data_IF_030782370210
#
_entry.id   IF_030782370210
#
_cell.length_a   1.000
_cell.length_b   1.000
_cell.length_c   1.000
_cell.angle_alpha   90.00
_cell.angle_beta   90.00
_cell.angle_gamma   90.00
#
_symmetry.space_group_name_H-M   'P 1'
#
loop_
_entity.id
_entity.type
_entity.pdbx_description
1 polymer ?
#
# COMPACT_ATOMS: atom_id res chain seq x y z
N UNK A 1 4.82 1.93 10.29
CA UNK A 1 5.76 1.35 9.59
C UNK A 1 5.88 2.22 7.89
N UNK A 2 6.84 2.59 7.68
CA UNK A 2 7.19 3.48 6.70
C UNK A 2 7.05 3.29 4.81
N UNK A 3 6.08 4.49 4.63
CA UNK A 3 5.40 4.49 2.98
C UNK A 3 6.51 4.24 2.12
N UNK A 4 6.37 3.24 1.47
CA UNK A 4 7.08 2.88 0.15
C UNK A 4 6.67 3.90 -0.99
N UNK A 5 7.93 4.89 -1.71
CA UNK A 5 7.79 5.52 -3.01
C UNK A 5 8.03 4.55 -4.17
N UNK A 6 7.99 4.06 -5.29
CA UNK A 6 8.19 3.94 -6.15
C UNK A 6 7.30 3.60 -7.90
N UNK A 7 7.95 3.51 -8.52
CA UNK A 7 7.00 4.43 -10.53
C UNK A 7 6.70 2.73 -10.55
N UNK A 8 5.43 3.00 -11.25
CA UNK A 8 4.99 1.64 -12.14
C UNK A 8 4.12 2.12 -13.65
N UNK A 9 4.61 0.94 -14.15
CA UNK A 9 3.94 1.19 -15.65
C UNK A 9 5.05 2.50 -16.40
N UNK A 10 6.16 2.30 -16.07
CA UNK A 10 7.20 3.70 -16.84
C UNK A 10 7.26 4.98 -16.51
N UNK A 11 5.83 5.25 -16.01
CA UNK A 11 6.06 6.83 -15.57
C UNK A 11 5.02 7.17 -14.60
N UNK A 12 4.14 6.34 -13.77
CA UNK A 12 3.44 6.51 -12.94
C UNK A 12 4.18 6.12 -11.61
N UNK A 13 4.12 7.50 -10.68
CA UNK A 13 4.67 7.28 -9.79
C UNK A 13 3.65 7.05 -8.53
N UNK A 14 3.62 6.24 -7.61
CA UNK A 14 2.70 5.36 -6.63
C UNK A 14 3.31 5.49 -5.69
N UNK A 15 2.72 5.63 -4.29
CA UNK A 15 2.89 5.60 -3.00
C UNK A 15 2.26 4.43 -2.14
N UNK A 16 3.03 3.45 -1.64
CA UNK A 16 1.96 2.62 -0.99
C UNK A 16 2.31 2.55 1.04
N UNK A 17 1.33 2.36 1.25
CA UNK A 17 1.17 2.99 2.86
C UNK A 17 0.89 1.96 3.48
N UNK A 18 1.48 0.92 4.08
CA UNK A 18 1.20 -0.46 4.80
C UNK A 18 0.02 -0.26 6.23
N UNK A 19 -0.54 -0.77 6.31
CA UNK A 19 -1.47 -1.23 6.84
C UNK A 19 -2.31 -2.25 7.25
N UNK A 20 -1.38 -2.23 8.91
CA UNK A 20 -1.73 -3.91 9.12
C UNK A 20 -3.67 -3.95 10.05
N UNK A 21 -4.27 -4.61 9.23
CA UNK A 21 -5.51 -5.51 9.95
C UNK A 21 -5.09 -6.51 10.87
N UNK A 22 -5.04 -6.52 11.71
CA UNK A 22 -4.77 -7.44 12.70
C UNK A 22 -6.08 -8.09 13.66
N UNK A 23 -6.36 -9.55 12.81
CA UNK A 23 -7.09 -10.04 14.38
C UNK A 23 -8.82 -10.33 13.55
N UNK A 24 -8.98 -10.82 12.86
CA UNK A 24 -10.53 -11.57 13.21
C UNK A 24 -10.87 -12.49 14.07
N UNK A 25 -11.31 -11.79 15.30
CA UNK A 25 -12.47 -13.00 16.59
C UNK A 25 -11.46 -13.90 16.53
N UNK A 26 -10.48 -14.48 16.82
CA UNK A 26 -9.89 -15.25 17.82
C UNK A 26 -9.29 -16.25 17.39
N UNK A 27 -8.97 -15.93 15.65
CA UNK A 27 -8.46 -16.97 14.72
C UNK A 27 -7.32 -15.88 13.95
N UNK A 28 -5.61 -16.50 14.17
CA UNK A 28 -4.65 -15.50 14.04
C UNK A 28 -4.48 -15.49 11.90
N UNK A 29 -5.59 -14.89 11.71
CA UNK A 29 -5.65 -14.59 9.98
C UNK A 29 -4.72 -13.48 10.29
N UNK A 30 -3.63 -12.96 9.28
CA UNK A 30 -2.40 -11.63 9.96
C UNK A 30 -3.20 -11.53 7.91
N UNK A 31 -3.88 -10.85 8.11
CA UNK A 31 -4.79 -9.92 6.84
C UNK A 31 -3.43 -8.52 6.96
N UNK A 32 -2.62 -8.23 5.78
CA UNK A 32 -1.83 -6.82 5.62
C UNK A 32 -2.83 -6.20 4.47
N UNK A 33 -3.02 -4.56 4.59
CA UNK A 33 -3.70 -4.33 3.71
C UNK A 33 -2.52 -3.14 3.34
N UNK A 34 -2.07 -2.64 2.13
CA UNK A 34 -1.62 -1.71 1.51
C UNK A 34 -2.27 -1.15 0.82
N UNK A 35 -2.22 0.20 1.50
CA UNK A 35 -3.34 0.99 0.57
C UNK A 35 -2.19 2.07 -0.51
N UNK A 36 -2.94 2.24 -1.38
CA UNK A 36 -1.78 2.61 -2.60
C UNK A 36 -2.37 4.26 -3.36
N UNK A 37 -1.60 5.47 -3.21
CA UNK A 37 -1.82 6.34 -2.99
C UNK A 37 -1.14 6.92 -4.86
N UNK A 38 -1.22 7.15 -5.67
CA UNK A 38 -0.95 8.41 -6.79
C UNK A 38 0.38 9.07 -5.72
N UNK A 39 1.49 8.87 -5.85
CA UNK A 39 2.32 9.73 -5.68
C UNK A 39 2.63 11.26 -6.21
N UNK A 40 1.91 12.19 -6.20
CA UNK A 40 1.81 13.55 -6.58
C UNK A 40 3.03 13.98 -5.66
N UNK A 41 4.08 14.59 -6.40
CA UNK A 41 5.59 14.92 -6.06
C UNK A 41 5.18 16.64 -5.07
N UNK A 42 4.02 16.88 -4.36
CA UNK A 42 4.07 17.68 -3.83
C UNK A 42 3.08 16.79 -2.58
N UNK A 43 3.28 15.88 -1.86
CA UNK A 43 3.04 15.14 -0.47
C UNK A 43 3.93 15.62 0.29
N UNK A 44 3.12 16.67 1.29
CA UNK A 44 4.22 18.01 2.32
C UNK A 44 3.25 17.04 3.73
N UNK A 45 3.99 16.87 4.21
CA UNK A 45 4.03 15.81 5.86
C UNK A 45 2.62 16.15 6.22
N UNK A 46 1.88 16.98 6.01
CA UNK A 46 0.35 17.59 6.80
C UNK A 46 -0.40 16.41 5.54
N UNK A 47 -0.55 16.10 4.51
CA UNK A 47 -0.52 15.05 3.60
C UNK A 47 -0.40 13.61 3.86
N UNK A 48 0.92 13.29 4.11
CA UNK A 48 0.89 11.85 5.06
C UNK A 48 0.12 11.58 6.16
N UNK A 49 0.52 12.85 7.37
CA UNK A 49 -0.58 12.88 8.31
C UNK A 49 -2.43 12.60 8.06
N UNK A 50 -2.77 12.62 6.82
CA UNK A 50 -3.86 12.70 6.68
C UNK A 50 -4.23 11.64 6.20
N UNK A 51 -3.40 10.64 5.29
CA UNK A 51 -3.21 9.82 4.46
C UNK A 51 -3.43 8.69 5.70
N UNK A 52 -2.07 9.02 6.28
CA UNK A 52 -2.04 7.55 7.52
C UNK A 52 -3.52 7.83 8.29
N UNK A 53 -4.19 9.09 8.49
CA UNK A 53 -5.25 9.19 9.48
C UNK A 53 -6.67 8.45 8.93
N UNK A 54 -6.43 8.55 7.13
CA UNK A 54 -7.21 7.86 6.00
C UNK A 54 -7.28 6.47 6.50
N UNK A 55 -6.29 5.65 7.06
CA UNK A 55 -6.14 4.39 6.70
C UNK A 55 -7.02 3.18 7.65
N UNK A 56 -7.62 4.06 8.44
CA UNK A 56 -8.51 3.82 9.53
C UNK A 56 -9.98 3.83 9.24
N UNK A 57 -9.97 4.23 8.53
CA UNK A 57 -11.89 5.15 7.37
C UNK A 57 -11.74 4.43 6.95
N UNK A 58 -13.53 3.70 6.81
CA UNK A 58 -13.66 2.88 5.91
C UNK A 58 -14.05 3.02 4.85
N UNK A 59 -14.09 4.54 4.18
CA UNK A 59 -13.86 5.50 2.77
C UNK A 59 -12.74 6.34 2.59
N UNK A 60 -11.99 6.54 1.78
CA UNK A 60 -11.08 7.40 2.05
C UNK A 60 -11.14 8.59 1.33
N UNK A 61 -11.07 9.78 1.21
CA UNK A 61 -11.72 11.13 0.08
C UNK A 61 -10.63 11.55 0.10
N UNK A 62 -9.26 11.00 0.02
CA UNK A 62 -8.16 11.40 -0.49
C UNK A 62 -8.24 11.12 -2.38
N UNK A 63 -7.99 12.16 -3.25
CA UNK A 63 -8.16 12.38 -4.34
C UNK A 63 -7.24 11.54 -5.15
N UNK A 64 -5.98 11.08 -4.45
CA UNK A 64 -4.88 10.43 -5.07
C UNK A 64 -5.02 8.82 -4.69
N UNK A 65 -6.14 8.69 -3.88
CA UNK A 65 -6.32 6.86 -3.53
C UNK A 65 -6.30 6.31 -4.69
N UNK A 66 -5.67 5.34 -4.83
CA UNK A 66 -5.92 4.40 -6.17
C UNK A 66 -6.90 2.89 -6.17
N UNK A 67 -6.69 2.82 -4.90
CA UNK A 67 -7.13 1.75 -4.40
C UNK A 67 -5.79 0.52 -2.88
N UNK A 68 -6.46 -0.69 -2.82
CA UNK A 68 -5.73 -0.96 -1.52
C UNK A 68 -5.38 -2.72 -2.01
N UNK A 69 -4.56 -3.34 -1.77
CA UNK A 69 -4.48 -4.74 -2.01
C UNK A 69 -3.89 -5.27 -0.96
N UNK A 70 -5.28 -6.57 -0.53
CA UNK A 70 -4.95 -7.49 0.83
C UNK A 70 -3.70 -8.48 0.90
N UNK A 71 -2.89 -8.95 1.58
CA UNK A 71 -2.62 -9.83 1.45
C UNK A 71 -2.76 -10.96 2.73
N UNK A 72 -3.46 -12.32 2.42
CA UNK A 72 -3.95 -13.19 3.58
C UNK A 72 -2.97 -14.28 3.79
N UNK A 73 -2.53 -14.53 4.52
CA UNK A 73 -1.59 -15.60 5.35
C UNK A 73 -2.75 -16.36 6.06
N UNK A 74 -2.92 -17.81 6.15
CA UNK A 74 -1.46 -18.84 5.27
C UNK A 74 -1.23 -19.00 3.54
N UNK A 75 -2.55 -18.58 2.95
CA UNK A 75 -2.71 -18.21 1.75
C UNK A 75 -2.14 -17.68 0.54
N UNK A 76 -1.33 -16.79 0.95
CA UNK A 76 -0.61 -15.66 0.33
C UNK A 76 -1.05 -15.04 -0.91
N UNK A 77 -2.57 -14.57 -0.67
CA UNK A 77 -3.30 -14.66 -1.85
C UNK A 77 -3.15 -13.28 -1.92
N UNK A 78 -2.92 -12.40 -2.53
CA UNK A 78 -2.42 -10.91 -3.25
C UNK A 78 -4.52 -10.74 -3.61
N UNK A 79 -5.24 -9.64 -2.89
CA UNK A 79 -6.54 -9.38 -3.89
C UNK A 79 -5.77 -7.74 -3.98
N UNK A 80 -5.94 -7.48 -5.12
CA UNK A 80 -6.24 -5.69 -5.29
C UNK A 80 -7.92 -5.17 -5.36
N UNK A 81 -8.20 -4.42 -4.42
CA UNK A 81 -9.19 -3.56 -4.73
C UNK A 81 -9.30 -2.16 -5.27
N UNK A 82 -9.99 -2.00 -6.32
CA UNK A 82 -10.02 -0.99 -7.07
C UNK A 82 -10.86 0.15 -6.24
N UNK A 83 -10.47 0.88 -4.63
CA UNK A 83 -11.74 1.68 -4.41
C UNK A 83 -11.10 3.03 -4.58
N UNK A 84 -10.48 3.44 -5.34
CA UNK A 84 -9.81 4.78 -5.44
C UNK A 84 -10.69 5.27 -6.75
N UNK A 85 -10.01 6.29 -6.96
CA UNK A 85 -10.43 7.84 -7.99
C UNK A 85 -10.30 7.16 -9.34
N UNK A 86 -9.06 6.38 -9.99
CA UNK A 86 -8.50 5.88 -10.55
C UNK A 86 -7.81 4.59 -10.41
N UNK A 87 -8.26 3.73 -11.54
CA UNK A 87 -7.97 1.80 -11.66
C UNK A 87 -6.13 2.05 -12.10
N UNK A 88 -5.56 1.20 -11.29
CA UNK A 88 -4.46 0.45 -11.57
C UNK A 88 -4.58 -0.23 -12.58
N UNK A 89 -3.87 -0.39 -13.67
CA UNK A 89 -3.74 -1.61 -14.80
C UNK A 89 -2.90 -3.07 -13.96
N UNK A 90 -3.62 -4.03 -14.63
CA UNK A 90 -3.21 -5.62 -14.52
C UNK A 90 -1.45 -5.68 -13.98
N UNK A 91 -0.61 -4.75 -14.83
CA UNK A 91 0.69 -4.53 -14.97
C UNK A 91 1.26 -3.52 -13.93
N UNK A 92 0.66 -2.85 -13.61
CA UNK A 92 1.02 -1.99 -12.60
C UNK A 92 0.71 -2.83 -11.20
N UNK A 93 -0.71 -3.07 -10.90
CA UNK A 93 -0.92 -4.02 -10.06
C UNK A 93 -0.01 -5.09 -10.03
N UNK A 94 0.65 -6.06 -10.70
CA UNK A 94 1.65 -6.99 -10.73
C UNK A 94 3.14 -6.34 -10.21
N UNK A 95 3.50 -5.41 -10.79
CA UNK A 95 5.00 -4.80 -10.55
C UNK A 95 4.70 -4.42 -9.00
N UNK A 96 3.39 -3.86 -8.33
CA UNK A 96 3.50 -3.69 -6.62
C UNK A 96 3.32 -4.41 -6.21
N UNK A 97 2.60 -5.68 -6.67
CA UNK A 97 2.77 -6.68 -5.64
C UNK A 97 4.19 -7.36 -5.87
N UNK A 98 4.92 -7.18 -6.98
CA UNK A 98 6.06 -7.88 -6.63
C UNK A 98 6.72 -7.21 -5.98
N UNK A 99 7.06 -5.78 -5.69
CA UNK A 99 7.64 -4.63 -4.76
C UNK A 99 6.91 -4.98 -3.54
N UNK A 100 6.12 -5.13 -2.86
CA UNK A 100 5.54 -5.13 -1.73
C UNK A 100 6.05 -6.65 -1.15
N UNK A 101 5.94 -7.93 -2.09
CA UNK A 101 6.68 -9.20 -1.92
C UNK A 101 8.03 -8.84 -1.73
N UNK A 102 9.14 -8.49 -2.31
CA UNK A 102 10.55 -8.15 -2.09
C UNK A 102 10.73 -7.27 -1.24
N UNK A 103 10.21 -6.34 -0.38
CA UNK A 103 10.33 -5.31 0.77
C UNK A 103 9.52 -6.56 2.08
N UNK A 104 8.80 -7.49 1.93
CA UNK A 104 8.41 -8.62 2.69
C UNK A 104 9.29 -9.41 3.08
N UNK A 105 9.80 -10.08 2.35
CA UNK A 105 11.23 -10.76 1.83
C UNK A 105 12.25 -10.71 2.19
N UNK A 106 12.57 -9.04 2.36
CA UNK A 106 13.74 -8.01 2.66
C UNK A 106 13.82 -7.58 3.47
N UNK A 107 13.63 -7.76 4.76
CA UNK A 107 13.13 -6.88 6.12
C UNK A 107 13.97 -5.91 6.11
N UNK A 108 15.31 -5.98 5.78
CA UNK A 108 16.08 -4.76 5.57
C UNK A 108 16.07 -3.93 4.76
N UNK A 109 15.40 -3.67 3.80
CA UNK A 109 14.83 -2.82 3.14
C UNK A 109 13.96 -2.13 3.46
N UNK A 110 13.08 -2.22 4.73
CA UNK A 110 12.69 -1.90 5.42
C UNK A 110 12.64 -0.68 6.23
N UNK A 111 14.34 -1.18 6.72
CA UNK A 111 14.93 -0.66 7.39
C UNK A 111 15.83 0.54 7.29
N UNK A 112 16.64 0.63 5.67
CA UNK A 112 17.15 0.82 5.06
C UNK A 112 17.00 2.65 4.76
N UNK A 113 16.85 3.31 5.98
CA UNK A 113 17.15 4.19 5.95
C UNK A 113 17.95 4.78 6.73
N UNK A 114 19.37 4.51 6.58
CA UNK A 114 21.25 4.81 6.79
C UNK A 114 21.74 4.70 5.76
N UNK A 115 22.38 5.96 5.39
CA UNK A 115 23.87 6.16 4.99
C UNK A 115 23.31 7.23 4.00
#
# INVERSE_FOLDING_TARGET
MTPIHFTVGNERAVKVIPNTQGQVDGHPVLTYTYNIYADSNFDDAHTLQRQESELLLEKKLDPNYLGYITFEEPGKLFSYTADGYDDLTSGEVEEIIEHITHYRENPGMWAADEF
#
